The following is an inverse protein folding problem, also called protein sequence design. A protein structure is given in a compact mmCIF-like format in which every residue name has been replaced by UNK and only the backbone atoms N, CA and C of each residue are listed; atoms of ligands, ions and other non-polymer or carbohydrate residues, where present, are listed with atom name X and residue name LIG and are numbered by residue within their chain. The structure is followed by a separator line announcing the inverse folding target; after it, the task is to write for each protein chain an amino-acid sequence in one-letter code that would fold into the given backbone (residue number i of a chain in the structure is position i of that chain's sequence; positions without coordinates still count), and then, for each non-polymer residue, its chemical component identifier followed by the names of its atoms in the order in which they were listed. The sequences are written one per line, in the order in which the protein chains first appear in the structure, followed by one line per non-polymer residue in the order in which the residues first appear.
data_IF_107348721124
#
_entry.id   IF_107348721124
#
_cell.length_a   1.000
_cell.length_b   1.000
_cell.length_c   1.000
_cell.angle_alpha   90.00
_cell.angle_beta   90.00
_cell.angle_gamma   90.00
#
_symmetry.space_group_name_H-M   'P 1'
#
loop_
_entity.id
_entity.type
_entity.pdbx_description
1 polymer ?
#
# COMPACT_ATOMS: atom_id res chain seq x y z
N UNK A 1 -4.23 -16.98 -27.25
CA UNK A 1 -4.50 -16.03 -25.89
C UNK A 1 -4.66 -15.11 -26.33
N UNK A 2 -5.58 -14.29 -25.68
CA UNK A 2 -6.46 -13.17 -26.21
C UNK A 2 -5.41 -11.86 -26.77
N UNK A 3 -4.95 -11.45 -27.04
CA UNK A 3 -4.30 -9.75 -27.26
C UNK A 3 -4.93 -9.33 -26.35
N UNK A 4 -4.30 -8.03 -25.39
CA UNK A 4 -4.95 -6.95 -24.48
C UNK A 4 -5.50 -5.93 -25.68
N UNK A 5 -6.54 -5.64 -25.11
CA UNK A 5 -7.40 -4.00 -25.82
C UNK A 5 -6.54 -3.03 -25.49
N UNK A 6 -5.62 -2.81 -25.05
CA UNK A 6 -4.27 -2.07 -24.29
C UNK A 6 -3.34 -2.23 -24.18
N UNK A 7 -2.21 -1.29 -24.68
CA UNK A 7 -0.98 -1.99 -24.04
C UNK A 7 -0.56 -1.83 -22.23
N UNK A 8 0.39 -2.90 -22.40
CA UNK A 8 0.05 -3.17 -20.89
C UNK A 8 0.64 -2.17 -19.90
N UNK A 9 1.27 -1.32 -19.87
CA UNK A 9 2.19 -0.86 -19.83
C UNK A 9 1.80 0.47 -19.31
N UNK A 10 0.36 1.00 -20.26
CA UNK A 10 -0.02 1.83 -20.10
C UNK A 10 -1.34 2.03 -18.82
N UNK A 11 -2.23 1.22 -18.58
CA UNK A 11 -2.16 1.05 -17.24
C UNK A 11 -1.53 1.32 -15.80
N UNK A 12 -0.25 0.48 -16.45
CA UNK A 12 0.05 0.17 -15.05
C UNK A 12 0.88 1.82 -14.32
N UNK A 13 1.31 2.48 -16.01
CA UNK A 13 1.64 4.16 -15.41
C UNK A 13 0.84 5.10 -14.93
N UNK A 14 -0.28 4.47 -15.10
CA UNK A 14 -1.63 5.24 -14.80
C UNK A 14 -1.67 5.12 -13.55
N UNK A 15 -2.02 3.69 -13.14
CA UNK A 15 -1.79 3.31 -11.59
C UNK A 15 -0.89 3.70 -10.80
N UNK A 16 0.70 3.48 -11.19
CA UNK A 16 1.62 4.24 -10.64
C UNK A 16 1.20 5.93 -10.28
N UNK A 17 1.39 6.36 -11.10
CA UNK A 17 0.93 8.01 -11.09
C UNK A 17 -0.49 7.95 -9.96
N UNK A 18 -1.60 7.12 -10.22
CA UNK A 18 -2.51 7.48 -9.44
C UNK A 18 -2.39 7.58 -7.64
N UNK A 19 -1.41 6.20 -7.80
CA UNK A 19 -0.95 5.79 -5.80
C UNK A 19 -0.50 6.54 -5.69
N UNK A 20 0.80 6.81 -6.28
CA UNK A 20 2.26 7.83 -6.17
C UNK A 20 1.32 8.96 -5.29
N UNK A 21 0.05 9.81 -5.98
CA UNK A 21 -0.76 11.08 -5.51
C UNK A 21 -1.23 10.96 -4.54
N UNK A 22 -1.57 9.61 -3.57
CA UNK A 22 -2.56 9.49 -2.80
C UNK A 22 -2.16 10.24 -1.34
N UNK A 23 -0.67 10.49 -1.35
CA UNK A 23 0.10 11.29 -0.46
C UNK A 23 -0.57 12.42 -0.13
N UNK A 24 -0.77 12.86 -1.35
CA UNK A 24 -0.77 14.46 -1.47
C UNK A 24 -2.53 14.87 -1.55
N UNK A 25 -3.06 13.90 -1.88
CA UNK A 25 -4.35 13.98 -1.83
C UNK A 25 -4.74 14.20 -0.06
N UNK A 26 -4.21 13.31 0.46
CA UNK A 26 -4.30 13.41 2.02
C UNK A 26 -3.66 14.58 2.87
N UNK A 27 -2.72 15.07 1.97
CA UNK A 27 -2.12 16.32 2.30
C UNK A 27 -2.94 17.78 2.46
N UNK A 28 -3.87 17.56 1.46
CA UNK A 28 -4.79 18.72 0.47
C UNK A 28 -6.00 18.44 1.57
N UNK A 29 -6.35 17.89 2.72
CA UNK A 29 -7.56 17.72 3.11
C UNK A 29 -7.04 18.58 4.63
N UNK A 30 -8.47 19.09 5.02
CA UNK A 30 -8.34 19.37 6.48
C UNK A 30 -8.79 18.24 7.51
N UNK A 31 -9.27 17.46 7.02
CA UNK A 31 -10.05 16.46 8.08
C UNK A 31 -8.87 15.70 8.70
N UNK A 32 -8.81 15.03 10.04
CA UNK A 32 -7.53 13.51 10.90
C UNK A 32 -7.38 12.95 9.91
N UNK A 33 -6.73 12.16 10.12
CA UNK A 33 -6.61 10.97 9.62
C UNK A 33 -6.98 9.64 9.08
N UNK A 34 -7.66 9.44 10.23
CA UNK A 34 -8.70 8.47 11.00
C UNK A 34 -9.54 8.59 9.53
N UNK A 35 -10.32 10.39 9.48
CA UNK A 35 -11.33 10.28 8.86
C UNK A 35 -11.14 10.17 7.56
N UNK A 36 -9.89 10.92 6.78
CA UNK A 36 -9.62 10.36 5.29
C UNK A 36 -9.12 9.04 4.96
N UNK A 37 -9.02 8.48 6.18
CA UNK A 37 -8.96 6.62 5.66
C UNK A 37 -10.58 5.88 5.91
N UNK A 38 -11.21 6.55 6.66
CA UNK A 38 -12.69 6.20 7.08
C UNK A 38 -13.05 6.20 5.28
N UNK A 39 -13.28 7.27 5.15
CA UNK A 39 -13.91 8.04 3.84
C UNK A 39 -13.41 7.32 2.73
N UNK A 40 -12.20 7.01 2.16
CA UNK A 40 -11.67 6.75 1.43
C UNK A 40 -11.79 5.10 1.06
N UNK A 41 -12.19 4.37 2.07
CA UNK A 41 -12.80 3.23 2.25
C UNK A 41 -14.71 2.66 2.14
N UNK A 42 -15.47 3.42 2.88
CA UNK A 42 -16.29 3.89 2.97
C UNK A 42 -16.89 4.42 1.15
N UNK A 43 -16.41 4.91 0.56
CA UNK A 43 -16.63 5.49 -0.50
C UNK A 43 -16.41 4.49 -1.92
N UNK A 44 -14.96 3.51 -1.52
CA UNK A 44 -14.58 2.45 -2.50
C UNK A 44 -15.64 1.44 -2.27
N UNK A 45 -16.45 1.17 -0.64
CA UNK A 45 -17.61 0.22 -0.52
C UNK A 45 -18.86 0.41 -1.15
N UNK A 46 -19.05 1.82 -1.09
CA UNK A 46 -20.81 2.68 -1.56
C UNK A 46 -20.50 1.98 -3.29
N UNK A 47 -19.12 2.98 -3.93
CA UNK A 47 -19.24 2.19 -5.52
C UNK A 47 -18.76 1.31 -5.91
N UNK A 48 -18.52 0.30 -5.21
CA UNK A 48 -18.14 -1.42 -5.48
C UNK A 48 -19.62 -1.54 -5.46
N UNK A 49 -20.47 -1.43 -4.12
CA UNK A 49 -21.57 -2.12 -4.14
C UNK A 49 -22.60 -2.39 -4.87
N UNK A 50 -22.93 -1.74 -5.92
CA UNK A 50 -23.56 -2.20 -6.92
C UNK A 50 -23.31 -3.39 -8.08
N UNK A 51 -22.06 -2.82 -8.37
CA UNK A 51 -21.52 -3.82 -9.17
C UNK A 51 -21.76 -5.23 -8.38
N UNK A 52 -20.95 -5.44 -6.96
CA UNK A 52 -21.22 -6.50 -5.77
C UNK A 52 -22.30 -7.06 -6.02
N UNK A 53 -23.70 -6.13 -5.27
CA UNK A 53 -24.70 -7.17 -5.37
C UNK A 53 -24.99 -7.70 -6.86
N UNK A 54 -24.90 -7.24 -7.63
CA UNK A 54 -25.54 -7.70 -9.21
C UNK A 54 -24.64 -8.66 -9.50
N UNK A 55 -23.48 -8.71 -9.46
CA UNK A 55 -22.63 -9.90 -10.12
C UNK A 55 -21.98 -11.16 -8.87
N UNK A 56 -21.60 -10.26 -7.84
CA UNK A 56 -20.97 -11.36 -6.75
C UNK A 56 -21.39 -11.92 -5.80
N UNK A 57 -22.13 -11.34 -4.81
CA UNK A 57 -23.51 -11.56 -4.18
C UNK A 57 -23.77 -13.08 -4.16
N UNK A 58 -23.58 -13.85 -4.68
CA UNK A 58 -23.87 -15.23 -4.71
C UNK A 58 -22.50 -15.96 -4.09
N UNK A 59 -21.21 -15.82 -4.19
CA UNK A 59 -20.08 -16.26 -3.86
C UNK A 59 -20.08 -16.08 -2.18
N UNK A 60 -20.58 -14.88 -1.38
CA UNK A 60 -21.10 -14.90 -0.13
C UNK A 60 -21.48 -16.05 0.37
N UNK A 61 -22.29 -16.84 -0.11
CA UNK A 61 -23.02 -18.00 0.66
C UNK A 61 -22.35 -19.23 0.41
N UNK A 62 -20.90 -18.85 -0.29
CA UNK A 62 -19.82 -20.15 -0.33
C UNK A 62 -18.78 -20.08 0.29
N UNK A 63 -18.72 -18.97 1.19
CA UNK A 63 -17.03 -18.50 1.85
C UNK A 63 -17.41 -19.53 3.26
N UNK A 64 -16.20 -19.95 3.34
CA UNK A 64 -15.98 -21.02 4.75
C UNK A 64 -16.23 -19.78 5.79
N UNK A 65 -16.10 -20.60 7.00
CA UNK A 65 -15.79 -19.73 8.49
C UNK A 65 -14.66 -18.99 8.05
N UNK A 66 -13.63 -19.66 7.74
CA UNK A 66 -12.14 -19.57 7.66
C UNK A 66 -12.00 -18.18 7.32
N UNK A 67 -12.76 -18.32 5.54
CA UNK A 67 -12.81 -17.10 4.68
C UNK A 67 -13.31 -16.27 4.90
N UNK A 68 -14.46 -16.40 6.09
CA UNK A 68 -14.78 -14.72 6.62
C UNK A 68 -14.15 -14.25 7.63
N UNK A 69 -13.27 -15.04 8.76
CA UNK A 69 -12.53 -14.89 9.66
C UNK A 69 -10.98 -14.06 9.20
N UNK A 70 -10.51 -15.09 8.33
CA UNK A 70 -9.19 -14.53 7.28
C UNK A 70 -9.66 -13.04 6.42
N UNK A 71 -10.95 -12.76 6.03
CA UNK A 71 -10.94 -11.35 5.31
C UNK A 71 -11.11 -10.40 6.71
N UNK A 72 -11.89 -10.87 7.51
CA UNK A 72 -11.97 -9.49 8.35
C UNK A 72 -10.82 -9.33 9.21
N UNK A 73 -9.87 -10.06 9.74
CA UNK A 73 -8.30 -9.54 10.29
C UNK A 73 -7.53 -9.18 9.15
N UNK A 74 -7.56 -9.40 7.35
CA UNK A 74 -7.17 -8.87 6.86
C UNK A 74 -7.90 -7.24 6.43
N UNK A 75 -9.22 -6.91 6.58
CA UNK A 75 -9.62 -5.81 6.79
C UNK A 75 -9.55 -5.11 7.73
N UNK A 76 -9.43 -5.33 9.28
CA UNK A 76 -8.89 -4.60 10.59
C UNK A 76 -7.15 -3.96 10.48
N UNK A 77 -6.50 -5.00 9.60
CA UNK A 77 -4.88 -4.88 9.41
C UNK A 77 -4.70 -3.50 7.82
N UNK A 78 -5.66 -3.99 7.23
CA UNK A 78 -5.57 -2.44 6.51
C UNK A 78 -6.58 -1.26 7.07
N UNK A 79 -7.23 -1.21 7.90
CA UNK A 79 -7.81 -0.29 8.52
C UNK A 79 -6.34 0.42 9.64
N UNK A 80 -5.84 -0.25 10.31
CA UNK A 80 -4.59 -0.05 11.00
C UNK A 80 -3.29 0.27 10.46
N UNK A 81 -3.39 -0.09 9.08
CA UNK A 81 -2.25 0.52 8.18
C UNK A 81 -2.71 1.68 7.45
N UNK A 82 -3.74 2.47 7.25
CA UNK A 82 -4.13 3.42 6.63
C UNK A 82 -4.39 4.65 8.07
N UNK A 83 -4.79 4.27 9.38
CA UNK A 83 -4.62 4.91 10.35
C UNK A 83 -2.99 5.54 10.60
N UNK A 84 -2.06 4.64 10.41
CA UNK A 84 -0.79 4.91 10.82
C UNK A 84 0.15 5.38 9.60
N UNK A 85 -0.33 4.83 8.30
CA UNK A 85 -0.02 5.49 7.34
C UNK A 85 -0.43 7.02 6.82
N UNK A 86 -1.70 7.37 7.20
CA UNK A 86 -2.36 8.92 6.73
C UNK A 86 -1.78 9.49 7.93
N UNK A 87 -1.41 8.95 9.39
CA UNK A 87 -0.84 9.75 10.54
C UNK A 87 0.50 9.89 10.33
N UNK A 88 1.08 9.11 10.02
CA UNK A 88 2.92 10.01 9.34
C UNK A 88 3.00 10.56 8.85
N UNK A 89 2.31 11.11 7.84
CA UNK A 89 1.86 12.22 7.06
C UNK A 89 1.67 13.74 7.73
N UNK A 90 1.01 13.65 8.77
CA UNK A 90 1.26 14.91 9.60
C UNK A 90 2.60 14.97 10.68
N UNK A 91 3.56 14.09 10.72
CA UNK A 91 4.63 14.47 11.19
C UNK A 91 6.31 14.58 10.18
N UNK A 92 6.22 13.38 9.65
CA UNK A 92 6.63 13.49 8.53
C UNK A 92 6.64 14.29 7.27
N UNK A 93 7.75 13.89 6.05
CA UNK A 93 7.69 14.37 5.09
C UNK A 93 7.00 13.27 3.80
N UNK A 94 5.93 13.73 3.22
CA UNK A 94 5.44 12.70 1.96
C UNK A 94 6.70 12.02 1.38
N UNK A 95 8.21 12.32 1.26
CA UNK A 95 9.08 11.88 0.79
C UNK A 95 9.42 10.59 1.48
N UNK A 96 9.70 11.21 3.20
CA UNK A 96 10.09 9.93 4.07
C UNK A 96 8.93 8.74 4.73
N UNK A 97 8.18 9.50 4.49
CA UNK A 97 6.76 8.40 4.47
C UNK A 97 6.14 7.53 4.01
N UNK A 98 6.33 7.80 2.14
CA UNK A 98 6.40 7.15 1.37
C UNK A 98 7.27 6.22 1.12
N UNK A 99 8.82 6.72 1.22
CA UNK A 99 9.76 5.49 0.52
C UNK A 99 9.55 4.76 1.71
N UNK A 100 8.94 4.85 2.97
CA UNK A 100 9.55 4.06 4.08
C UNK A 100 8.34 2.72 4.47
N UNK A 101 6.89 3.52 3.74
CA UNK A 101 5.86 3.12 3.48
C UNK A 101 6.21 1.77 2.27
N UNK A 102 7.17 1.86 1.55
CA UNK A 102 7.43 1.06 0.17
C UNK A 102 8.57 -0.07 0.83
N UNK A 103 8.82 -0.04 1.68
CA UNK A 103 9.54 -1.50 2.18
C UNK A 103 9.03 -2.89 2.33
N UNK A 104 7.41 -2.81 1.87
CA UNK A 104 6.34 -3.52 1.83
C UNK A 104 7.42 -5.29 1.29
N UNK A 105 8.06 -5.54 0.44
CA UNK A 105 8.76 -6.28 -0.10
C UNK A 105 9.61 -6.83 0.78
N UNK A 106 10.18 -6.41 1.71
CA UNK A 106 11.07 -6.47 2.85
C UNK A 106 10.57 -7.16 4.23
N UNK A 107 9.82 -6.43 4.15
CA UNK A 107 8.83 -7.16 5.43
C UNK A 107 7.56 -8.63 4.94
N UNK A 108 7.62 -8.41 3.59
CA UNK A 108 6.98 -9.48 3.36
C UNK A 108 7.79 -10.83 3.20
N UNK A 109 8.86 -10.56 3.11
CA UNK A 109 10.24 -11.63 3.17
C UNK A 109 10.62 -11.93 4.40
N UNK A 110 10.79 -11.05 5.66
CA UNK A 110 10.41 -11.58 6.69
C UNK A 110 9.74 -12.45 7.72
N UNK A 111 8.08 -11.70 6.70
CA UNK A 111 7.00 -12.23 7.36
C UNK A 111 7.05 -13.99 6.56
N UNK A 112 7.60 -14.14 5.43
CA UNK A 112 7.51 -15.55 4.76
C UNK A 112 8.30 -16.61 5.19
N UNK A 113 9.10 -15.63 5.39
CA UNK A 113 10.72 -16.60 6.19
C UNK A 113 10.36 -16.77 7.58
N UNK A 114 9.71 -16.08 8.25
CA UNK A 114 9.54 -16.71 10.10
C UNK A 114 7.80 -17.58 9.85
N UNK A 115 6.94 -17.59 8.86
CA UNK A 115 6.04 -18.23 9.17
C UNK A 115 5.82 -19.42 8.12
N UNK A 116 6.68 -19.69 7.07
CA UNK A 116 6.61 -20.58 6.01
C UNK A 116 8.57 -21.44 5.75
N UNK A 117 8.83 -20.52 6.43
CA UNK A 117 10.33 -21.47 7.23
C UNK A 117 11.21 -21.20 5.49
N UNK A 118 11.13 -20.20 4.64
CA UNK A 118 11.65 -20.48 3.40
C UNK A 118 12.98 -19.58 3.48
N UNK A 119 14.41 -20.69 2.50
CA UNK A 119 15.10 -20.12 2.51
C UNK A 119 16.04 -18.83 2.20
N UNK A 120 16.24 -17.64 2.66
CA UNK A 120 17.07 -16.70 2.42
C UNK A 120 18.06 -16.76 1.88
N UNK A 121 18.56 -16.53 0.52
CA UNK A 121 19.97 -16.21 -0.04
C UNK A 121 20.39 -15.33 0.39
N UNK A 122 21.91 -15.27 0.57
CA UNK A 122 22.89 -14.20 1.20
C UNK A 122 22.67 -12.85 0.34
N UNK A 123 22.13 -12.71 -0.88
CA UNK A 123 22.01 -11.52 -2.03
C UNK A 123 20.88 -11.22 -1.41
N UNK A 124 19.34 -12.08 -1.47
CA UNK A 124 18.22 -11.26 -0.47
C UNK A 124 18.48 -10.52 0.33
N UNK A 125 19.59 -11.19 1.56
CA UNK A 125 19.92 -10.87 3.35
C UNK A 125 20.36 -9.32 2.57
N UNK A 126 21.67 -9.14 1.79
CA UNK A 126 22.36 -8.03 1.53
C UNK A 126 21.28 -6.74 0.92
N UNK A 127 20.66 -7.12 -0.05
CA UNK A 127 19.61 -6.29 -0.44
C UNK A 127 18.41 -6.12 0.72
N UNK A 128 17.95 -6.48 1.77
CA UNK A 128 17.42 -6.04 2.65
C UNK A 128 18.49 -5.23 3.87
N UNK A 129 19.27 -5.60 4.21
CA UNK A 129 20.28 -4.91 4.88
C UNK A 129 20.54 -3.19 4.10
N UNK A 130 20.83 -3.18 2.20
CA UNK A 130 21.16 -2.25 1.76
C UNK A 130 19.76 -1.28 1.97
N UNK A 131 18.53 -1.72 2.26
CA UNK A 131 17.38 -0.88 1.92
C UNK A 131 17.25 -0.42 3.54
N UNK A 132 17.86 -1.41 4.82
CA UNK A 132 17.44 -0.64 5.94
C UNK A 132 18.23 0.01 6.40
N UNK A 133 19.85 -0.02 5.95
CA UNK A 133 20.54 1.56 5.87
C UNK A 133 19.98 2.58 5.13
N UNK A 134 19.34 2.49 3.98
CA UNK A 134 18.50 3.90 4.04
C UNK A 134 17.86 4.20 4.26
N UNK A 135 17.18 3.47 4.93
CA UNK A 135 15.87 3.81 5.95
C UNK A 135 16.35 4.08 7.25
N UNK A 136 17.78 4.14 7.86
CA UNK A 136 18.57 4.82 8.94
C UNK A 136 18.83 5.92 8.46
N UNK A 137 19.27 6.43 7.12
CA UNK A 137 19.96 7.30 7.25
C UNK A 137 18.66 8.46 6.69
N UNK A 138 17.85 7.98 6.59
CA UNK A 138 16.10 9.02 6.13
C UNK A 138 16.20 9.01 7.80
N UNK A 139 15.76 8.33 9.06
CA UNK A 139 15.56 8.65 9.89
C UNK A 139 16.27 9.62 10.86
N UNK A 140 17.41 8.98 10.60
CA UNK A 140 18.53 9.97 11.42
C UNK A 140 18.81 11.23 10.73
N UNK A 141 18.57 11.45 9.30
CA UNK A 141 18.18 12.82 8.96
C UNK A 141 17.28 13.72 9.80
N UNK A 142 15.85 12.86 9.72
CA UNK A 142 14.41 13.62 10.35
C UNK A 142 14.88 13.62 11.81
N UNK A 143 15.15 13.43 12.29
CA UNK A 143 15.21 13.09 13.47
C UNK A 143 16.23 14.40 14.11
N UNK A 144 17.39 14.65 13.16
CA UNK A 144 17.99 15.88 13.40
C UNK A 144 17.30 17.15 13.53
N UNK A 145 15.78 17.23 12.34
CA UNK A 145 15.04 18.19 12.00
C UNK A 145 14.02 18.40 13.35
N UNK A 146 13.75 17.17 13.87
CA UNK A 146 13.05 17.01 14.83
C UNK A 146 12.50 15.59 15.67
N UNK A 147 12.00 15.30 16.74
CA UNK A 147 11.52 14.25 17.09
C UNK A 147 10.72 14.14 16.59
N UNK A 148 9.54 14.72 16.52
CA UNK A 148 7.83 14.43 16.29
C UNK A 148 8.47 13.56 14.37
N UNK A 149 9.29 14.15 14.27
CA UNK A 149 9.39 13.32 12.42
C UNK A 149 10.06 11.81 12.10
N UNK A 150 10.74 11.53 13.49
CA UNK A 150 11.11 10.61 13.78
C UNK A 150 10.13 9.40 13.89
N UNK A 151 8.97 10.10 14.73
CA UNK A 151 7.90 9.43 15.09
C UNK A 151 6.84 9.19 14.08
N UNK A 152 6.93 10.20 12.87
CA UNK A 152 6.03 10.12 11.65
C UNK A 152 6.77 9.01 11.01
N UNK A 153 8.14 8.65 11.03
CA UNK A 153 8.51 7.55 10.20
C UNK A 153 8.39 6.16 10.85
N UNK A 154 8.59 6.14 12.51
CA UNK A 154 8.05 4.81 12.88
C UNK A 154 6.44 4.54 12.46
N UNK A 155 5.70 5.39 12.58
CA UNK A 155 4.46 5.03 12.24
C UNK A 155 4.45 4.34 10.55
N UNK A 156 5.19 5.05 9.33
CA UNK A 156 5.22 5.22 8.02
C UNK A 156 5.52 3.09 8.41
N UNK A 157 6.95 2.88 8.94
CA UNK A 157 7.01 1.95 9.04
C UNK A 157 6.10 0.74 9.87
N UNK A 158 5.70 1.00 10.53
CA UNK A 158 4.41 0.20 11.56
C UNK A 158 3.51 0.09 10.43
N UNK A 159 3.18 1.08 9.71
CA UNK A 159 1.79 0.99 8.96
C UNK A 159 2.49 -0.30 7.53
N UNK A 160 4.04 -0.09 6.74
CA UNK A 160 4.63 -1.06 5.76
C UNK A 160 4.13 -2.62 6.51
N UNK A 161 4.32 -3.12 8.05
CA UNK A 161 4.09 -4.08 8.82
C UNK A 161 2.77 -4.46 9.06
N UNK A 162 1.73 -3.25 8.83
CA UNK A 162 0.13 -3.78 8.87
C UNK A 162 -0.18 -4.14 7.32
N UNK A 163 0.27 -3.16 6.18
CA UNK A 163 -0.23 -3.94 4.97
C UNK A 163 0.72 -5.15 4.08
N UNK A 164 1.32 -5.24 4.92
CA UNK A 164 2.54 -6.62 4.52
C UNK A 164 1.44 -8.04 5.42
N UNK A 165 1.21 -8.00 6.78
CA UNK A 165 0.24 -9.00 7.52
C UNK A 165 -1.29 -8.87 6.64
N UNK A 166 -1.84 -7.66 6.19
CA UNK A 166 -3.07 -7.65 5.35
C UNK A 166 -2.86 -8.58 4.53
N UNK A 167 -1.79 -8.68 3.25
CA UNK A 167 -1.52 -9.31 1.89
C UNK A 167 -1.09 -10.63 2.55
N UNK A 168 -0.24 -10.84 3.64
CA UNK A 168 0.19 -12.30 3.78
C UNK A 168 -1.71 -13.11 4.52
N UNK A 169 -2.12 -12.11 4.82
CA UNK A 169 -3.63 -13.60 5.58
C UNK A 169 -4.39 -13.17 4.14
N UNK A 170 -3.95 -12.27 3.02
CA UNK A 170 -5.10 -11.97 2.05
C UNK A 170 -5.18 -13.26 0.81
N UNK A 171 -3.78 -13.54 0.66
CA UNK A 171 -3.30 -14.36 -0.28
C UNK A 171 -3.29 -15.81 0.04
N UNK A 172 -3.69 -16.41 1.02
CA UNK A 172 -4.57 -17.30 1.65
C UNK A 172 -6.14 -17.42 1.06
N UNK A 173 -6.94 -16.34 1.62
CA UNK A 173 -8.43 -16.05 0.83
C UNK A 173 -8.24 -16.32 -0.54
N UNK A 174 -7.50 -15.69 -1.17
CA UNK A 174 -7.49 -15.31 -2.76
C UNK A 174 -7.06 -16.34 -3.18
N UNK A 175 -6.54 -17.67 -3.00
CA UNK A 175 -6.83 -18.77 -3.72
C UNK A 175 -8.12 -19.61 -4.22
N UNK A 176 -9.24 -19.04 -3.35
CA UNK A 176 -10.46 -19.54 -3.05
C UNK A 176 -11.57 -18.69 -3.37
N UNK A 177 -11.37 -17.53 -2.96
CA UNK A 177 -12.42 -16.47 -3.57
C UNK A 177 -12.03 -15.15 -4.34
N UNK A 178 -13.15 -14.89 -5.22
CA UNK A 178 -12.65 -13.95 -6.13
C UNK A 178 -12.40 -12.67 -5.79
N UNK A 179 -11.24 -12.02 -6.39
CA UNK A 179 -10.54 -10.35 -5.89
C UNK A 179 -11.82 -9.64 -6.02
N UNK A 180 -13.01 -9.32 -6.40
CA UNK A 180 -13.72 -8.61 -6.25
C UNK A 180 -14.70 -8.93 -4.65
N UNK A 181 -14.84 -10.40 -4.50
CA UNK A 181 -15.62 -10.70 -3.22
C UNK A 181 -14.34 -10.14 -2.25
N UNK A 182 -13.53 -10.85 -1.88
CA UNK A 182 -12.62 -10.77 -1.16
C UNK A 182 -12.32 -9.02 -0.91
N UNK A 183 -11.99 -8.29 -1.93
CA UNK A 183 -11.56 -6.65 -1.88
C UNK A 183 -12.69 -6.23 -1.36
N UNK A 184 -13.93 -6.47 -1.87
CA UNK A 184 -15.04 -5.94 -1.62
C UNK A 184 -15.13 -6.25 0.28
N UNK A 185 -15.11 -7.53 0.52
CA UNK A 185 -15.12 -7.82 2.21
C UNK A 185 -13.80 -7.26 2.78
N UNK A 186 -12.46 -6.77 2.76
CA UNK A 186 -11.82 -6.17 3.27
C UNK A 186 -12.19 -5.19 3.42
N UNK A 187 -12.48 -4.23 2.52
CA UNK A 187 -12.59 -2.77 2.36
C UNK A 187 -14.28 -2.64 2.98
N UNK A 188 -15.28 -3.46 3.36
CA UNK A 188 -16.11 -3.20 4.06
C UNK A 188 -15.58 -3.01 5.65
N UNK A 189 -15.18 -4.27 5.73
CA UNK A 189 -14.54 -4.47 7.45
C UNK A 189 -13.55 -3.16 7.48
N UNK A 190 -13.12 -3.17 6.87
CA UNK A 190 -11.70 -1.98 7.27
C UNK A 190 -12.30 -0.46 7.12
N UNK A 191 -13.79 -0.28 6.89
CA UNK A 191 -14.54 1.23 6.50
C UNK A 191 -15.60 1.14 7.82
N UNK A 192 -16.00 -0.10 8.44
CA UNK A 192 -16.52 -0.33 9.76
C UNK A 192 -15.14 0.10 10.90
N UNK A 193 -14.32 -0.56 10.83
CA UNK A 193 -13.21 -0.51 11.92
C UNK A 193 -12.73 0.76 12.01
N UNK A 194 -12.44 1.70 10.76
CA UNK A 194 -12.05 2.96 10.93
C UNK A 194 -13.32 4.13 11.28
N UNK A 195 -14.34 3.49 11.13
CA UNK A 195 -15.85 4.30 11.61
C UNK A 195 -15.63 4.23 13.08
N UNK A 196 -15.60 2.75 13.80
CA UNK A 196 -15.58 2.71 14.73
C UNK A 196 -14.50 3.26 15.84
N UNK A 197 -13.06 3.42 14.96
CA UNK A 197 -11.96 4.33 15.59
C UNK A 197 -12.04 5.93 15.53
N UNK A 198 -12.55 6.44 14.14
CA UNK A 198 -13.09 7.70 14.67
C UNK A 198 -13.85 8.03 15.32
N UNK A 199 -15.31 7.37 15.68
CA UNK A 199 -15.88 7.62 17.02
C UNK A 199 -15.66 7.85 17.99
N UNK A 200 -14.52 6.91 18.09
CA UNK A 200 -14.11 6.42 19.63
C UNK A 200 -13.28 7.63 20.12
N UNK A 201 -12.48 7.91 18.90
CA UNK A 201 -11.47 9.37 19.04
C UNK A 201 -12.52 10.46 19.26
N UNK A 202 -13.20 10.75 19.08
CA UNK A 202 -14.55 12.01 19.02
C UNK A 202 -13.96 12.70 17.46
N UNK A 203 -13.26 12.15 16.35
CA UNK A 203 -12.71 13.11 15.49
C UNK A 203 -14.27 13.55 14.63
N UNK A 204 -14.16 14.61 14.21
CA UNK A 204 -15.92 15.57 13.44
C UNK A 204 -15.95 13.99 12.42
N UNK A 205 -17.12 13.57 11.93
CA UNK A 205 -17.55 13.19 10.57
C UNK A 205 -17.61 13.95 9.50
N UNK A 206 -18.50 15.12 9.92
CA UNK A 206 -18.68 16.39 8.99
C UNK A 206 -18.43 17.58 9.15
N UNK A 207 -18.87 18.29 8.48
CA UNK A 207 -18.47 20.17 8.38
C UNK A 207 -16.93 20.20 8.07
N UNK A 208 -16.55 19.59 7.19
CA UNK A 208 -15.70 19.72 6.31
C UNK A 208 -16.29 20.68 4.97
N UNK A 209 -14.99 21.54 4.10
CA UNK A 209 -15.48 22.10 3.22
C UNK A 209 -15.88 21.18 1.98
N UNK A 210 -15.89 21.60 0.89
CA UNK A 210 -16.68 20.72 -0.29
C UNK A 210 -15.35 20.33 -1.30
N UNK A 211 -14.07 20.87 -1.41
CA UNK A 211 -12.62 19.84 -1.61
C UNK A 211 -12.26 19.41 -0.88
N UNK A 212 -12.94 19.25 0.47
CA UNK A 212 -12.35 17.67 1.13
C UNK A 212 -13.08 16.66 0.88
N UNK A 213 -14.72 16.52 0.46
CA UNK A 213 -15.28 15.69 -0.32
C UNK A 213 -14.72 15.59 -1.55
N UNK A 214 -14.21 16.42 -2.19
CA UNK A 214 -13.57 16.07 -3.48
C UNK A 214 -12.51 15.21 -3.35
N UNK A 215 -11.51 15.38 -2.30
CA UNK A 215 -10.49 14.61 -1.95
C UNK A 215 -10.39 13.17 -1.57
N UNK A 216 -11.79 13.17 -0.73
CA UNK A 216 -12.15 11.65 -0.29
C UNK A 216 -12.56 10.99 -1.03
N UNK A 217 -13.12 11.45 -2.20
CA UNK A 217 -13.55 11.00 -3.47
C UNK A 217 -12.42 10.26 -4.29
N UNK A 218 -11.82 11.26 -4.46
CA UNK A 218 -10.39 11.40 -5.70
C UNK A 218 -9.57 10.31 -4.86
N UNK A 219 -9.65 10.21 -3.59
CA UNK A 219 -8.84 9.11 -2.99
C UNK A 219 -9.54 7.59 -3.03
N UNK A 220 -10.36 7.75 -3.18
CA UNK A 220 -11.38 6.49 -3.13
C UNK A 220 -11.36 6.16 -4.89
N UNK A 221 -11.35 6.56 -5.61
CA UNK A 221 -11.23 6.53 -7.07
C UNK A 221 -10.30 6.29 -7.80
N UNK A 222 -9.15 6.85 -7.68
CA UNK A 222 -7.50 6.94 -8.74
C UNK A 222 -6.73 6.10 -7.53
N UNK A 223 -6.39 6.12 -6.46
CA UNK A 223 -5.06 5.14 -5.67
C UNK A 223 -5.99 3.90 -5.48
N UNK A 224 -6.88 4.21 -5.04
CA UNK A 224 -7.93 2.67 -4.41
C UNK A 224 -8.19 1.89 -5.39
N UNK A 225 -9.28 2.18 -6.19
CA UNK A 225 -10.31 1.79 -7.14
C UNK A 225 -9.54 1.87 -8.51
N UNK A 226 -9.50 2.87 -9.27
CA UNK A 226 -8.31 2.33 -10.55
C UNK A 226 -7.35 2.38 -10.25
N UNK A 227 -6.33 2.23 -9.77
CA UNK A 227 -4.44 2.30 -9.55
C UNK A 227 -4.52 0.74 -9.15
N UNK A 228 -5.12 0.35 -7.63
CA UNK A 228 -4.87 -1.24 -7.42
C UNK A 228 -5.86 -1.64 -8.60
N UNK A 229 -6.93 -1.53 -8.88
CA UNK A 229 -7.43 -2.77 -10.10
C UNK A 229 -6.48 -2.21 -11.71
N UNK A 230 -5.73 -1.49 -11.79
CA UNK A 230 -5.36 -1.42 -13.02
C UNK A 230 -4.07 -2.29 -12.91
N UNK A 231 -2.95 -2.51 -11.21
CA UNK A 231 -2.40 -3.39 -11.32
C UNK A 231 -2.77 -4.79 -11.49
N UNK A 232 -3.70 -5.01 -10.93
CA UNK A 232 -4.43 -6.82 -10.53
C UNK A 232 -5.06 -6.82 -11.98
N UNK A 233 -5.01 -6.14 -13.24
CA UNK A 233 -5.40 -6.43 -14.46
C UNK A 233 -4.15 -6.46 -15.38
N UNK A 234 -2.87 -5.81 -14.76
CA UNK A 234 -1.77 -6.25 -15.49
C UNK A 234 -1.13 -7.28 -15.36
N UNK A 235 -1.51 -7.98 -14.22
CA UNK A 235 -0.38 -8.80 -13.52
C UNK A 235 -0.94 -10.38 -14.68
N UNK A 236 -2.10 -9.81 -14.91
CA UNK A 236 -2.47 -11.59 -16.03
C UNK A 236 -2.10 -10.59 -17.71
N UNK A 237 -1.51 -9.70 -17.93
CA UNK A 237 -0.01 -9.61 -18.79
C UNK A 237 1.19 -9.18 -19.13
N UNK A 238 1.88 -8.74 -17.46
CA UNK A 238 3.03 -8.85 -17.43
C UNK A 238 2.85 -9.55 -16.39
N UNK A 239 4.59 -9.85 -15.99
CA UNK A 239 5.04 -10.52 -14.69
C UNK A 239 4.73 -9.53 -13.08
N UNK A 240 4.43 -10.23 -12.17
CA UNK A 240 4.52 -9.39 -10.87
C UNK A 240 5.75 -8.79 -10.45
N UNK A 241 7.01 -9.15 -10.84
CA UNK A 241 8.36 -8.82 -11.09
C UNK A 241 8.03 -6.98 -11.61
N UNK A 242 7.62 -7.07 -12.58
CA UNK A 242 7.17 -5.86 -13.76
C UNK A 242 6.15 -4.73 -12.90
N UNK A 243 5.15 -5.12 -11.95
CA UNK A 243 4.37 -4.57 -11.16
C UNK A 243 5.07 -3.82 -10.03
N UNK A 244 5.54 -4.74 -9.42
CA UNK A 244 6.23 -4.81 -8.27
C UNK A 244 8.24 -3.81 -8.45
N UNK A 245 8.57 -3.82 -9.35
CA UNK A 245 9.36 -2.56 -9.68
C UNK A 245 8.72 -1.23 -10.25
N UNK A 246 7.61 -1.02 -10.72
CA UNK A 246 6.91 0.05 -11.12
C UNK A 246 6.16 0.86 -10.37
N UNK A 247 5.91 -0.14 -9.00
CA UNK A 247 5.58 0.70 -7.80
C UNK A 247 6.80 1.56 -7.11
N UNK A 248 7.47 0.84 -7.30
CA UNK A 248 9.02 2.10 -6.78
C UNK A 248 9.23 3.13 -7.29
N UNK A 249 8.38 3.29 -8.31
CA UNK A 249 7.92 4.64 -8.34
C UNK A 249 7.04 5.77 -7.89
N UNK A 250 6.28 5.28 -6.88
CA UNK A 250 5.41 5.54 -6.12
C UNK A 250 5.88 7.03 -5.43
N UNK A 251 7.09 6.72 -4.33
CA UNK A 251 7.57 7.28 -3.47
C UNK A 251 8.44 8.87 -4.74
N UNK A 252 9.15 8.32 -6.03
CA UNK A 252 9.62 9.64 -6.72
C UNK A 252 8.70 10.44 -7.22
N UNK A 253 7.07 9.97 -7.47
CA UNK A 253 5.59 10.49 -7.81
C UNK A 253 5.33 11.65 -7.12
N UNK A 254 5.00 11.02 -5.50
CA UNK A 254 4.85 11.58 -4.49
C UNK A 254 5.74 12.61 -4.05
N UNK A 255 7.49 12.28 -4.11
CA UNK A 255 7.98 13.35 -3.86
C UNK A 255 7.84 14.50 -4.35
N UNK A 256 7.85 14.57 -6.08
CA UNK A 256 7.73 15.42 -7.18
C UNK A 256 6.74 16.00 -6.53
N UNK A 257 5.80 15.51 -6.71
CA UNK A 257 4.12 16.24 -6.29
C UNK A 257 4.32 17.00 -5.38
N UNK A 258 4.75 16.58 -4.21
CA UNK A 258 4.92 17.37 -3.09
C UNK A 258 5.58 18.48 -2.60
N UNK A 259 6.85 18.40 -3.78
CA UNK A 259 7.52 19.60 -4.30
C UNK A 259 6.76 20.75 -4.50
N UNK A 260 5.94 20.61 -5.96
CA UNK A 260 5.58 21.23 -6.58
C UNK A 260 4.32 21.50 -5.92
N UNK A 261 2.98 20.66 -5.24
CA UNK A 261 2.22 20.94 -4.55
C UNK A 261 2.20 21.36 -3.14
N UNK A 262 3.04 20.94 -2.25
CA UNK A 262 3.08 21.35 -1.03
C UNK A 262 4.09 22.05 -0.65
N UNK A 263 4.68 22.47 -1.59
CA UNK A 263 6.32 23.21 -1.20
C UNK A 263 7.16 22.41 -0.55
N UNK A 264 7.14 21.29 -0.42
CA UNK A 264 8.05 20.35 0.34
C UNK A 264 9.20 20.34 -0.17
N UNK A 265 10.42 20.82 1.14
CA UNK A 265 12.06 20.54 0.29
C UNK A 265 12.33 18.92 0.94
N UNK A 266 13.03 18.59 -0.22
CA UNK A 266 13.13 17.11 -0.45
C UNK A 266 15.13 17.10 0.48
N UNK A 267 15.05 17.06 1.60
CA UNK A 267 16.28 16.66 2.70
C UNK A 267 17.40 15.83 2.15
N UNK A 268 19.03 16.44 2.14
CA UNK A 268 20.27 15.31 1.86
C UNK A 268 19.83 13.80 2.25
N UNK A 269 19.46 13.86 3.18
CA UNK A 269 19.37 12.11 3.70
C UNK A 269 18.01 11.79 3.36
N UNK A 270 17.41 12.52 2.86
CA UNK A 270 16.07 11.74 2.33
C UNK A 270 16.14 11.33 0.86
N UNK A 271 17.04 12.27 0.10
CA UNK A 271 17.21 11.94 -1.42
C UNK A 271 18.52 10.82 -1.07
N UNK A 272 18.98 10.68 -0.37
CA UNK A 272 20.66 9.48 -0.20
C UNK A 272 19.80 7.91 0.15
N UNK A 273 19.11 8.51 1.19
CA UNK A 273 18.29 7.38 2.00
C UNK A 273 16.97 7.00 0.45
N UNK A 274 16.45 7.47 0.30
CA UNK A 274 15.51 7.37 -0.84
C UNK A 274 16.41 6.18 -2.13
N UNK A 275 17.23 6.97 -2.08
CA UNK A 275 18.26 5.92 -3.36
C UNK A 275 18.27 5.01 -2.86
N UNK A 276 18.96 4.84 -1.87
CA UNK A 276 20.12 3.74 -1.02
C UNK A 276 18.30 2.50 -0.64
N UNK A 277 17.58 3.08 -0.33
CA UNK A 277 16.46 1.93 0.18
C UNK A 277 15.94 1.76 -1.58
N UNK A 278 15.44 2.15 -2.66
CA UNK A 278 15.33 2.09 -3.65
C UNK A 278 16.24 1.06 -4.69
N UNK A 279 17.46 0.97 -4.58
CA UNK A 279 18.23 -0.08 -4.78
C UNK A 279 18.12 -0.93 -4.37
N UNK A 280 18.15 -1.14 -2.81
CA UNK A 280 17.88 -2.29 -1.94
C UNK A 280 16.68 -3.35 -2.37
N UNK A 281 15.20 -2.39 -2.41
CA UNK A 281 13.94 -3.20 -3.09
C UNK A 281 14.59 -3.16 -4.32
N UNK A 282 15.09 -2.98 -5.27
CA UNK A 282 15.38 -3.15 -6.39
C UNK A 282 16.26 -4.18 -6.69
N UNK A 283 17.08 -4.48 -5.79
CA UNK A 283 17.92 -5.51 -5.88
C UNK A 283 17.61 -7.27 -5.21
N UNK A 284 16.54 -6.73 -4.52
CA UNK A 284 15.46 -7.69 -3.85
C UNK A 284 14.46 -8.42 -4.49
N UNK A 285 14.40 -7.70 -5.61
CA UNK A 285 13.21 -8.21 -6.67
C UNK A 285 13.72 -8.78 -7.82
N UNK A 286 15.19 -7.92 -8.25
CA UNK A 286 15.95 -9.24 -9.35
C UNK A 286 16.54 -10.20 -8.61
N UNK A 287 16.69 -10.15 -7.32
CA UNK A 287 17.30 -12.07 -7.03
C UNK A 287 15.97 -13.26 -6.73
N UNK A 288 15.26 -12.35 -6.25
CA UNK A 288 13.82 -13.56 -5.92
C UNK A 288 13.18 -13.88 -7.47
N UNK A 289 13.60 -13.20 -8.21
CA UNK A 289 12.93 -13.98 -9.49
C UNK A 289 14.17 -15.18 -10.26
N UNK A 290 15.40 -14.59 -9.44
CA UNK A 290 16.25 -15.60 -10.50
C UNK A 290 16.15 -17.06 -9.42
N UNK A 291 15.81 -16.98 -7.85
CA UNK A 291 15.62 -18.35 -7.26
C UNK A 291 14.23 -18.95 -7.61
N UNK A 292 13.37 -18.58 -7.74
CA UNK A 292 12.04 -18.86 -8.48
C UNK A 292 11.98 -19.89 -9.68
N UNK A 293 13.16 -19.24 -10.59
CA UNK A 293 13.37 -19.90 -11.72
C UNK A 293 14.46 -21.00 -11.46
N UNK A 294 15.17 -21.07 -10.41
CA UNK A 294 15.60 -22.28 -10.08
C UNK A 294 14.67 -23.27 -9.46
N UNK A 295 13.95 -22.91 -9.03
CA UNK A 295 12.93 -23.72 -8.16
C UNK A 295 12.35 -24.44 -9.39
N UNK A 296 11.30 -23.78 -10.00
CA UNK A 296 11.07 -24.55 -10.49
C UNK A 296 11.48 -24.92 -11.86
N UNK A 297 12.37 -24.45 -12.48
CA UNK A 297 13.21 -25.39 -13.38
C UNK A 297 13.69 -27.12 -12.93
N UNK A 298 13.61 -27.12 -11.47
CA UNK A 298 14.22 -28.14 -11.09
C UNK A 298 12.91 -29.24 -10.56
N UNK A 299 12.06 -28.90 -11.00
CA UNK A 299 10.29 -29.76 -10.84
C UNK A 299 10.10 -30.62 -12.57
N UNK A 300 10.84 -30.06 -13.45
CA UNK A 300 10.75 -30.25 -14.91
C UNK A 300 12.20 -31.63 -15.25
#
# INVERSE_FOLDING_TARGET
MNKPIIHPYIPIAIGVLTVGLSAIFVKLTTADAGVVAFYRMFFSVVIMLPFFLHSYRKELYRLSKRDWLFSSIAGIFLAIHFILWFESLNYTSVASSTVLVTLQPIFALAGTALFFKEIISGKMLAAVLVALTGSIIISWGDFRISGAALFGDVLALLACGFITAYLLVGQDVRKRVSLVTYTFLVYLVSSIALFLYVITIQQPLFSYPASDWGWFLALALLPNLLGHTLFNWAVKWVSTNVISITILFEPVIASIAAYYILHESISVSQMIGGIVILTGILLFVLDFKAIKKKLFLKKT
#
